data_IF_098098478825
#
_entry.id   IF_098098478825
#
_cell.length_a   1.000
_cell.length_b   1.000
_cell.length_c   1.000
_cell.angle_alpha   90.00
_cell.angle_beta   90.00
_cell.angle_gamma   90.00
#
_symmetry.space_group_name_H-M   'P 1'
#
loop_
_entity.id
_entity.type
_entity.pdbx_description
1 polymer ?
#
# COMPACT_ATOMS: atom_id res chain seq x y z
N UNK A 1 28.38 11.78 -2.76
CA UNK A 1 27.28 11.43 -3.50
C UNK A 1 27.18 10.19 -1.90
N UNK A 2 25.44 10.10 -1.50
CA UNK A 2 25.29 9.28 -0.34
C UNK A 2 24.52 8.48 -0.96
N UNK A 3 24.43 7.25 -1.04
CA UNK A 3 23.99 5.97 -0.95
C UNK A 3 23.10 5.72 0.04
N UNK A 4 21.80 5.24 -0.27
CA UNK A 4 21.00 5.27 0.56
C UNK A 4 20.75 3.83 1.02
N UNK A 5 20.82 3.01 1.61
CA UNK A 5 20.82 1.47 2.40
C UNK A 5 19.26 1.20 1.77
N UNK A 6 19.00 -0.50 1.42
CA UNK A 6 18.18 -0.55 1.13
C UNK A 6 16.43 -1.04 2.29
N UNK A 7 17.06 -0.26 3.69
CA UNK A 7 16.57 -0.43 4.93
C UNK A 7 15.57 0.92 4.78
N UNK A 8 16.09 1.81 3.70
CA UNK A 8 15.71 2.92 3.53
C UNK A 8 14.16 3.14 2.49
N UNK A 9 12.80 2.95 3.22
CA UNK A 9 11.80 2.93 2.22
C UNK A 9 11.88 3.87 1.43
N UNK A 10 11.55 3.31 -0.12
CA UNK A 10 11.40 4.18 -1.57
C UNK A 10 12.47 4.76 -1.92
N UNK A 11 13.82 4.38 -1.30
CA UNK A 11 15.54 4.40 -2.11
C UNK A 11 15.39 3.31 -3.53
N UNK A 12 16.19 3.77 -4.31
CA UNK A 12 16.10 2.82 -5.34
C UNK A 12 16.75 1.61 -4.85
N UNK A 13 17.82 1.17 -3.98
CA UNK A 13 18.04 -0.39 -3.47
C UNK A 13 16.73 -0.89 -3.03
N UNK A 14 16.17 -0.06 -2.07
CA UNK A 14 14.51 -0.70 -1.70
C UNK A 14 13.93 -1.07 -2.53
N UNK A 15 13.63 -0.19 -3.64
CA UNK A 15 12.70 -0.80 -4.91
C UNK A 15 12.85 -1.69 -5.66
N UNK A 16 14.51 -1.82 -5.76
CA UNK A 16 15.20 -3.00 -6.40
C UNK A 16 15.30 -4.64 -6.04
N UNK A 17 15.29 -4.08 -4.50
CA UNK A 17 15.18 -5.70 -3.86
C UNK A 17 13.30 -5.89 -3.47
N UNK A 18 12.91 -5.34 -3.44
CA UNK A 18 11.07 -5.51 -3.54
C UNK A 18 10.90 -5.90 -4.97
N UNK A 19 11.27 -5.34 -5.55
CA UNK A 19 10.82 -5.50 -7.38
C UNK A 19 11.58 -7.25 -7.88
N UNK A 20 13.13 -7.80 -6.95
CA UNK A 20 13.83 -8.70 -7.07
C UNK A 20 12.86 -9.45 -6.45
N UNK A 21 12.69 -9.44 -4.98
CA UNK A 21 11.86 -10.44 -4.06
C UNK A 21 10.12 -10.90 -4.78
N UNK A 22 9.49 -9.89 -5.44
CA UNK A 22 8.61 -9.93 -6.18
C UNK A 22 8.94 -11.33 -7.46
N UNK A 23 9.85 -10.84 -8.06
CA UNK A 23 10.42 -12.01 -9.12
C UNK A 23 10.62 -12.91 -8.24
N UNK A 24 11.29 -12.87 -7.51
CA UNK A 24 11.64 -14.62 -6.73
C UNK A 24 10.45 -15.41 -6.35
N UNK A 25 9.64 -14.84 -6.16
CA UNK A 25 8.09 -15.13 -5.64
C UNK A 25 7.22 -15.76 -6.94
N UNK A 26 7.41 -15.17 -7.47
CA UNK A 26 6.46 -16.00 -8.82
C UNK A 26 7.37 -16.68 -9.72
N UNK A 27 9.13 -17.02 -9.02
CA UNK A 27 9.97 -17.64 -9.89
C UNK A 27 9.31 -19.15 -8.97
N UNK A 28 8.93 -19.45 -8.13
CA UNK A 28 8.84 -20.22 -6.69
C UNK A 28 7.83 -20.67 -6.90
N UNK A 29 6.68 -19.90 -6.29
CA UNK A 29 5.00 -20.06 -6.45
C UNK A 29 4.28 -20.28 -7.65
N UNK A 30 4.85 -19.47 -8.72
CA UNK A 30 3.92 -19.42 -9.99
C UNK A 30 3.10 -18.05 -10.00
N UNK A 31 2.95 -17.98 -11.19
CA UNK A 31 1.68 -16.45 -11.52
C UNK A 31 1.08 -16.24 -10.51
N UNK A 32 0.96 -15.03 -10.11
CA UNK A 32 0.01 -14.33 -9.41
C UNK A 32 -1.41 -14.48 -9.72
N UNK A 33 -2.51 -15.03 -9.25
CA UNK A 33 -4.24 -15.02 -9.97
C UNK A 33 -4.61 -13.86 -9.74
N UNK A 34 -4.57 -12.93 -8.17
CA UNK A 34 -5.19 -11.72 -8.15
C UNK A 34 -4.50 -10.34 -8.03
N UNK A 35 -4.51 -9.34 -8.40
CA UNK A 35 -4.33 -7.82 -8.83
C UNK A 35 -4.96 -7.20 -7.92
N UNK A 36 -5.11 -6.96 -7.35
CA UNK A 36 -6.15 -6.29 -6.00
C UNK A 36 -5.90 -4.33 -5.76
N UNK A 37 -6.53 -3.68 -6.08
CA UNK A 37 -5.91 -2.22 -6.11
C UNK A 37 -7.02 -1.54 -5.17
N UNK A 38 -6.35 -0.84 -3.80
CA UNK A 38 -6.87 -0.13 -3.02
C UNK A 38 -6.57 1.16 -2.92
N UNK A 39 -7.84 2.16 -3.28
CA UNK A 39 -7.11 3.61 -3.42
C UNK A 39 -7.83 4.78 -2.34
N UNK A 40 -7.20 5.72 -1.53
CA UNK A 40 -7.63 6.17 -0.39
C UNK A 40 -8.70 7.01 -1.66
N UNK A 41 -9.59 7.30 -0.30
CA UNK A 41 -10.85 8.35 -0.96
C UNK A 41 -10.70 9.31 0.25
N UNK A 42 -10.31 10.30 -0.33
CA UNK A 42 -10.32 12.30 0.52
C UNK A 42 -11.68 12.38 1.07
N UNK A 43 -12.76 12.05 0.61
CA UNK A 43 -14.05 12.13 1.04
C UNK A 43 -14.54 11.07 2.39
N UNK A 44 -13.47 10.30 3.17
CA UNK A 44 -13.93 9.42 4.12
C UNK A 44 -14.26 10.10 5.16
N UNK A 45 -14.81 9.85 5.93
CA UNK A 45 -15.46 10.87 6.97
C UNK A 45 -14.38 11.13 8.32
N UNK A 46 -13.34 9.78 8.04
CA UNK A 46 -12.42 9.60 9.57
C UNK A 46 -11.52 10.98 9.01
N UNK A 47 -11.40 11.42 7.71
CA UNK A 47 -10.33 12.32 7.34
C UNK A 47 -10.98 13.61 7.23
N UNK A 48 -12.29 13.82 6.74
CA UNK A 48 -12.78 15.37 6.82
C UNK A 48 -13.28 15.91 8.52
N UNK A 49 -13.63 15.16 9.00
CA UNK A 49 -13.86 14.83 10.80
C UNK A 49 -12.43 15.58 11.69
N UNK A 50 -12.02 14.97 10.89
CA UNK A 50 -9.74 15.59 11.56
C UNK A 50 -9.39 17.04 10.49
N UNK A 51 -9.82 17.43 9.07
CA UNK A 51 -9.48 18.18 9.00
C UNK A 51 -10.32 19.98 9.27
N UNK A 52 -9.33 20.63 9.84
CA UNK A 52 -9.53 21.97 10.37
C UNK A 52 -9.99 22.81 9.47
N UNK A 53 -10.83 23.74 9.55
CA UNK A 53 -11.55 24.72 8.78
C UNK A 53 -10.29 25.45 7.60
N UNK A 54 -10.81 24.89 6.69
CA UNK A 54 -10.19 26.08 5.45
C UNK A 54 -8.42 24.90 5.25
N UNK A 55 -8.25 23.86 6.06
CA UNK A 55 -7.21 22.40 5.47
C UNK A 55 -8.31 21.96 4.80
N UNK A 56 -7.44 21.41 3.70
CA UNK A 56 -7.14 20.42 2.78
C UNK A 56 -6.85 18.50 3.21
N UNK A 57 -7.30 17.60 2.84
CA UNK A 57 -6.15 16.35 2.62
C UNK A 57 -5.05 16.54 2.32
N UNK A 58 -4.51 17.31 1.47
CA UNK A 58 -3.54 18.09 0.71
C UNK A 58 -2.28 18.48 2.37
N UNK A 59 -2.92 19.66 3.18
CA UNK A 59 -2.16 20.14 3.95
C UNK A 59 -1.81 18.81 4.69
N UNK A 60 -2.73 17.87 5.18
CA UNK A 60 -2.65 16.84 6.25
C UNK A 60 -2.60 15.93 6.01
N UNK A 61 -1.39 15.45 5.07
CA UNK A 61 -0.83 14.07 4.55
C UNK A 61 -0.63 12.68 5.64
N UNK A 62 -0.66 13.54 6.61
CA UNK A 62 -0.56 12.65 8.43
C UNK A 62 -1.54 11.82 8.29
N UNK A 63 -2.31 12.56 8.28
CA UNK A 63 -4.20 12.20 8.60
C UNK A 63 -4.71 11.14 7.30
N UNK A 64 -4.41 11.33 6.13
CA UNK A 64 -4.82 10.60 5.37
C UNK A 64 -3.95 9.28 5.15
N UNK A 65 -3.15 9.28 5.63
CA UNK A 65 -1.70 8.08 5.77
C UNK A 65 -2.17 7.68 6.57
N UNK A 66 -2.38 7.78 7.78
CA UNK A 66 -3.11 7.06 9.05
C UNK A 66 -4.41 6.43 8.93
N UNK A 67 -5.75 7.30 8.56
CA UNK A 67 -6.51 6.41 7.98
C UNK A 67 -6.65 5.44 6.61
N UNK A 68 -5.89 5.52 5.84
CA UNK A 68 -5.15 4.55 4.81
C UNK A 68 -4.41 3.46 5.47
N UNK A 69 -3.90 3.46 5.94
CA UNK A 69 -3.38 2.20 6.88
C UNK A 69 -4.27 1.92 7.22
N UNK A 70 -4.73 2.37 7.98
CA UNK A 70 -6.50 1.97 9.31
C UNK A 70 -7.05 1.02 8.72
N UNK A 71 -7.36 1.24 7.20
CA UNK A 71 -8.60 0.72 6.34
C UNK A 71 -7.74 -0.30 5.71
N UNK A 72 -6.22 -0.18 5.65
CA UNK A 72 -5.87 -1.11 4.80
C UNK A 72 -5.23 -2.22 5.60
N UNK A 73 -4.75 -2.50 6.64
CA UNK A 73 -4.70 -3.46 7.43
C UNK A 73 -5.59 -4.50 7.77
N UNK A 74 -7.04 -3.99 8.11
CA UNK A 74 -7.97 -4.88 8.72
C UNK A 74 -8.64 -5.62 6.91
N UNK A 75 -8.39 -4.32 5.65
CA UNK A 75 -8.34 -5.07 4.62
C UNK A 75 -7.81 -6.41 4.24
N UNK A 76 -6.53 -6.07 4.20
CA UNK A 76 -5.60 -7.34 4.06
C UNK A 76 -5.71 -8.35 4.72
N UNK A 77 -5.93 -8.12 6.14
CA UNK A 77 -6.28 -9.02 7.26
C UNK A 77 -7.81 -9.92 6.81
N UNK A 78 -8.76 -9.40 6.44
CA UNK A 78 -9.78 -9.91 5.48
C UNK A 78 -9.45 -10.77 4.57
N UNK A 79 -8.52 -10.78 4.06
CA UNK A 79 -8.35 -11.51 2.53
C UNK A 79 -7.77 -12.40 2.73
N UNK A 80 -6.85 -12.09 3.37
CA UNK A 80 -5.72 -13.25 3.70
C UNK A 80 -6.18 -14.42 5.05
N UNK A 81 -6.29 -13.73 5.89
CA UNK A 81 -7.02 -14.78 7.20
C UNK A 81 -8.07 -15.43 6.82
N UNK A 82 -9.28 -14.54 6.50
CA UNK A 82 -10.41 -14.94 6.14
C UNK A 82 -10.56 -15.98 4.99
N UNK A 83 -9.61 -15.91 4.10
CA UNK A 83 -9.48 -16.84 2.78
C UNK A 83 -10.96 -16.67 1.53
N UNK A 84 -11.46 -14.55 2.02
CA UNK A 84 -12.56 -14.44 0.97
C UNK A 84 -12.50 -14.31 -0.25
N UNK A 85 -11.22 -14.30 -0.63
CA UNK A 85 -10.84 -14.29 -2.03
C UNK A 85 -10.31 -15.97 -2.60
N UNK A 86 -10.44 -16.81 -1.37
CA UNK A 86 -9.86 -18.48 -1.57
C UNK A 86 -8.40 -17.84 -1.05
N UNK A 87 -7.86 -19.71 -0.41
CA UNK A 87 -7.02 -19.97 -0.11
C UNK A 87 -5.35 -19.10 -0.35
N UNK A 88 -4.82 -18.39 0.45
CA UNK A 88 -3.75 -17.14 0.01
C UNK A 88 -2.27 -18.08 0.11
N UNK A 89 -1.24 -18.69 -1.13
CA UNK A 89 -0.16 -19.15 -0.55
C UNK A 89 0.92 -18.24 -0.14
N UNK A 90 0.76 -17.12 -0.85
CA UNK A 90 1.67 -15.63 -0.90
C UNK A 90 1.07 -14.65 -1.55
N UNK A 91 1.73 -13.35 -0.63
CA UNK A 91 1.07 -12.00 -1.13
C UNK A 91 1.92 -11.43 -1.04
N UNK A 92 1.64 -9.91 -1.66
CA UNK A 92 2.88 -8.87 -1.18
C UNK A 92 1.94 -7.62 -1.61
N UNK A 93 2.34 -6.75 -1.31
CA UNK A 93 1.28 -5.31 -1.65
C UNK A 93 2.59 -3.97 -1.86
N UNK A 94 2.91 -3.30 -2.41
CA UNK A 94 3.46 -2.12 -2.65
C UNK A 94 2.52 -0.58 -2.30
N UNK A 95 3.13 0.34 -1.64
CA UNK A 95 1.95 1.40 -1.37
C UNK A 95 2.94 2.73 -1.78
N UNK A 96 2.29 3.42 -2.91
CA UNK A 96 2.73 4.63 -3.69
C UNK A 96 1.86 5.35 -3.72
N UNK A 97 2.92 6.58 -4.12
CA UNK A 97 1.37 8.24 -4.01
C UNK A 97 1.57 8.43 -5.53
N UNK A 98 0.83 8.13 -6.06
CA UNK A 98 -0.26 9.06 -7.36
C UNK A 98 0.05 10.55 -7.59
N UNK A 99 0.03 10.75 -9.00
CA UNK A 99 0.55 12.40 -9.20
C UNK A 99 -0.48 13.60 -8.27
N UNK A 100 -1.53 12.76 -7.91
CA UNK A 100 -2.80 13.29 -6.96
C UNK A 100 -2.34 13.47 -5.07
N UNK A 101 -1.47 13.14 -4.76
CA UNK A 101 -0.71 13.12 -3.60
C UNK A 101 -2.00 12.35 -2.69
N UNK A 102 -2.53 11.29 -3.48
CA UNK A 102 -3.57 10.45 -2.27
C UNK A 102 -2.30 9.24 -2.40
N UNK A 103 -2.94 7.92 -1.42
CA UNK A 103 -1.86 7.01 -1.02
C UNK A 103 -2.98 6.20 -1.77
N UNK A 104 -2.07 4.85 -2.51
CA UNK A 104 -2.78 3.87 -2.94
C UNK A 104 -2.08 2.54 -2.72
N UNK A 105 -2.46 1.74 -2.92
CA UNK A 105 -2.02 0.01 -2.41
C UNK A 105 -2.23 -0.88 -3.43
N UNK A 106 -1.07 -1.30 -4.62
CA UNK A 106 -1.16 -2.55 -5.34
C UNK A 106 -0.93 -3.48 -4.39
N UNK A 107 -2.14 -4.83 -4.94
CA UNK A 107 -1.71 -6.20 -3.51
C UNK A 107 -1.19 -7.25 -5.05
N UNK A 108 -0.21 -8.24 -4.95
CA UNK A 108 -0.64 -9.47 -5.43
C UNK A 108 -0.71 -10.31 -4.95
N UNK A 109 -1.12 -11.28 -5.44
CA UNK A 109 -1.63 -12.82 -4.29
C UNK A 109 -1.58 -13.90 -5.55
#
# INVERSE_FOLDING_TARGET
MIILPSSYIGSPRHMQEYARDAMAYVRHYGRPDLFITFTCNPAWDEIQQLLLPGQSQVDRHDITLRVFRQTLKPLMDFIVKCEVLGSVRFWMYSVEWQKRGLPHAHTVQ
#
